data_IF_279268285396
#
_entry.id   IF_279268285396
#
_cell.length_a   1.000
_cell.length_b   1.000
_cell.length_c   1.000
_cell.angle_alpha   90.00
_cell.angle_beta   90.00
_cell.angle_gamma   90.00
#
_symmetry.space_group_name_H-M   'P 1'
#
loop_
_entity.id
_entity.type
_entity.pdbx_description
1 polymer ?
#
# COMPACT_ATOMS: atom_id res chain seq x y z
N UNK A 1 -2.81 -3.77 -3.68
CA UNK A 1 -1.97 -4.71 -4.09
C UNK A 1 -2.46 -5.63 -3.66
N UNK A 2 -2.85 -6.89 -4.28
CA UNK A 2 -3.32 -8.39 -4.02
C UNK A 2 -2.15 -9.17 -4.42
N UNK A 3 -1.52 -9.82 -4.09
CA UNK A 3 -0.53 -10.56 -3.83
C UNK A 3 -1.63 -12.29 -4.30
N UNK A 4 -2.34 -12.08 -5.53
CA UNK A 4 -3.57 -13.43 -5.47
C UNK A 4 -2.86 -14.77 -6.57
N UNK A 5 -2.38 -15.82 -6.23
CA UNK A 5 -2.40 -16.60 -6.53
C UNK A 5 -2.06 -17.52 -5.69
N UNK A 6 -2.61 -18.59 -4.94
CA UNK A 6 -2.13 -19.17 -4.00
C UNK A 6 -1.62 -19.28 -2.85
N UNK A 7 -2.61 -18.67 -2.29
CA UNK A 7 -2.89 -18.74 -0.63
C UNK A 7 -3.60 -19.39 -0.09
N UNK A 8 -3.96 -20.32 0.73
CA UNK A 8 -4.07 -21.56 1.81
C UNK A 8 -5.31 -20.33 2.95
N UNK A 9 -6.38 -19.72 2.60
CA UNK A 9 -7.04 -19.13 3.99
C UNK A 9 -6.78 -19.68 4.98
N UNK A 10 -6.90 -20.70 5.17
CA UNK A 10 -6.59 -21.56 6.12
C UNK A 10 -5.20 -22.20 6.90
N UNK A 11 -4.35 -21.84 6.38
CA UNK A 11 -2.90 -21.79 6.84
C UNK A 11 -2.74 -20.94 7.18
N UNK A 12 -1.92 -20.59 8.57
CA UNK A 12 -1.86 -19.17 9.25
C UNK A 12 -0.42 -18.42 8.90
N UNK A 13 0.63 -19.41 8.14
CA UNK A 13 2.15 -19.08 8.15
C UNK A 13 2.03 -18.24 6.10
N UNK A 14 1.37 -18.93 5.64
CA UNK A 14 0.48 -18.33 4.31
C UNK A 14 -0.15 -16.64 4.45
N UNK A 15 -0.94 -16.90 5.26
CA UNK A 15 -1.69 -15.44 5.46
C UNK A 15 -0.40 -14.38 5.76
N UNK A 16 -0.01 -14.63 7.00
CA UNK A 16 1.39 -13.66 7.64
C UNK A 16 2.34 -13.47 5.89
N UNK A 17 2.94 -14.56 5.49
CA UNK A 17 3.72 -14.28 4.63
C UNK A 17 2.98 -13.34 3.38
N UNK A 18 1.43 -13.46 3.19
CA UNK A 18 0.77 -12.95 2.23
C UNK A 18 0.93 -10.76 2.75
N UNK A 19 0.75 -11.19 4.03
CA UNK A 19 0.77 -9.82 4.29
C UNK A 19 1.95 -9.03 4.64
N UNK A 20 2.65 -9.69 4.86
CA UNK A 20 4.44 -9.09 4.86
C UNK A 20 4.84 -8.99 3.34
N UNK A 21 4.39 -9.70 2.53
CA UNK A 21 4.46 -9.14 0.98
C UNK A 21 3.86 -8.34 0.76
N UNK A 22 2.76 -8.04 1.04
CA UNK A 22 1.72 -6.77 0.72
C UNK A 22 1.89 -5.24 1.37
N UNK A 23 2.83 -5.57 2.51
CA UNK A 23 3.14 -4.46 3.50
C UNK A 23 4.77 -4.12 2.91
N UNK A 24 5.26 -5.14 2.35
CA UNK A 24 6.89 -4.60 1.70
C UNK A 24 6.58 -4.21 0.18
N UNK A 25 5.65 -4.63 -0.47
CA UNK A 25 5.66 -4.24 -2.03
C UNK A 25 4.77 -2.57 -1.78
N UNK A 26 4.03 -2.40 -0.50
CA UNK A 26 3.13 -1.15 -0.90
C UNK A 26 4.53 -0.12 -0.06
N UNK A 27 5.18 -0.61 0.46
CA UNK A 27 6.13 0.27 1.06
C UNK A 27 7.27 0.93 -0.70
N UNK A 28 7.47 -0.05 -0.78
CA UNK A 28 8.46 -0.33 -2.30
C UNK A 28 8.22 0.41 -3.30
N UNK A 29 6.67 0.29 -3.54
CA UNK A 29 6.05 1.11 -5.18
C UNK A 29 5.62 2.41 -4.63
N UNK A 30 5.52 2.84 -2.92
CA UNK A 30 5.42 3.91 -2.71
C UNK A 30 6.01 4.62 -1.33
N UNK A 31 7.02 4.61 -1.62
CA UNK A 31 7.87 5.26 -0.37
C UNK A 31 7.32 6.30 0.65
N UNK A 32 7.02 6.19 1.80
CA UNK A 32 6.36 7.24 2.76
C UNK A 32 6.68 8.44 2.54
N UNK A 33 8.05 9.50 2.07
CA UNK A 33 8.40 10.30 1.79
C UNK A 33 7.88 11.12 0.80
N UNK A 34 7.63 10.17 -0.41
CA UNK A 34 7.77 10.59 -2.18
C UNK A 34 5.76 10.60 -2.06
N UNK A 35 4.85 9.63 -1.32
CA UNK A 35 3.82 9.49 -1.55
C UNK A 35 3.50 10.57 -0.38
N UNK A 36 3.74 11.33 0.53
CA UNK A 36 3.07 12.01 1.26
C UNK A 36 3.49 13.61 0.31
N UNK A 37 4.79 13.70 -0.37
CA UNK A 37 4.69 15.28 -0.94
C UNK A 37 3.75 14.75 -2.06
N UNK A 38 3.43 13.43 -3.10
CA UNK A 38 2.80 13.27 -3.66
C UNK A 38 1.36 13.49 -3.88
N UNK A 39 0.80 13.40 -2.29
CA UNK A 39 -0.45 13.81 -1.86
C UNK A 39 -0.79 15.53 -1.67
N UNK A 40 0.31 16.04 -0.97
CA UNK A 40 0.47 17.26 -0.78
C UNK A 40 0.54 18.09 -2.45
N UNK A 41 0.44 17.36 -3.39
CA UNK A 41 0.95 18.13 -4.46
C UNK A 41 0.19 17.88 -5.80
N UNK A 42 -0.22 16.74 -5.40
CA UNK A 42 -1.61 16.04 -6.90
C UNK A 42 -3.15 16.15 -5.81
N UNK A 43 -3.89 17.25 -5.82
CA UNK A 43 -5.04 17.16 -5.23
C UNK A 43 -6.07 16.14 -5.14
N UNK A 44 -5.77 14.63 -5.69
CA UNK A 44 -6.80 13.61 -5.45
C UNK A 44 -6.21 12.18 -5.21
N UNK A 45 -6.63 11.66 -4.51
CA UNK A 45 -5.35 9.92 -4.07
C UNK A 45 -5.34 9.15 -5.73
N UNK A 46 -6.64 9.63 -6.62
CA UNK A 46 -6.78 8.78 -8.04
C UNK A 46 -5.09 9.61 -8.83
N UNK A 47 -4.85 10.35 -8.71
CA UNK A 47 -3.82 11.15 -9.36
C UNK A 47 -2.80 11.06 -8.42
N UNK A 48 -2.16 10.81 -7.16
CA UNK A 48 -1.52 9.97 -6.85
C UNK A 48 -1.18 8.48 -7.03
N UNK A 49 -2.17 7.46 -7.02
CA UNK A 49 -2.65 6.13 -7.69
C UNK A 49 -2.06 6.21 -8.95
N UNK A 50 -2.26 7.12 -9.98
CA UNK A 50 -2.19 7.49 -11.72
C UNK A 50 -0.21 7.54 -11.37
N UNK A 51 0.09 8.39 -10.26
CA UNK A 51 1.77 8.67 -9.72
C UNK A 51 2.71 7.57 -10.42
N UNK A 52 2.15 6.51 -9.32
CA UNK A 52 3.16 5.45 -8.89
C UNK A 52 2.54 4.58 -9.63
N UNK A 53 2.03 4.66 -10.64
CA UNK A 53 1.80 3.46 -11.74
C UNK A 53 0.12 2.58 -10.54
N UNK A 54 -0.03 2.64 -9.72
CA UNK A 54 -0.63 1.57 -8.77
C UNK A 54 -2.67 1.80 -8.84
N UNK A 55 -3.39 0.85 -8.24
CA UNK A 55 -4.93 0.72 -8.41
C UNK A 55 -4.92 2.10 -7.15
N UNK A 56 -5.96 2.53 -7.67
CA UNK A 56 -6.27 3.32 -6.63
C UNK A 56 -6.43 2.58 -4.87
N UNK A 57 -7.03 1.78 -5.03
CA UNK A 57 -7.14 0.96 -3.75
C UNK A 57 -5.87 0.43 -2.66
N UNK A 58 -4.65 0.50 -4.14
CA UNK A 58 -3.46 0.46 -3.28
C UNK A 58 -3.13 1.47 -2.51
N UNK A 59 -3.29 2.73 -3.38
CA UNK A 59 -2.97 4.05 -2.21
C UNK A 59 -3.98 4.28 -1.62
N UNK A 60 -5.20 4.14 -1.50
CA UNK A 60 -5.83 3.62 -0.08
C UNK A 60 -5.21 3.38 0.86
N UNK A 61 -4.97 1.87 0.49
CA UNK A 61 -4.11 1.10 1.92
C UNK A 61 -3.17 1.68 2.51
N UNK A 62 -2.43 2.26 1.14
CA UNK A 62 -1.13 3.33 1.59
C UNK A 62 -1.01 4.36 2.72
N UNK A 63 -2.28 5.22 2.41
CA UNK A 63 -2.63 6.22 3.09
C UNK A 63 -3.33 5.77 4.41
N UNK A 64 -3.95 4.70 4.62
CA UNK A 64 -4.31 4.13 5.77
C UNK A 64 -3.24 3.60 6.49
N UNK A 65 -2.72 3.07 5.89
CA UNK A 65 -0.78 2.65 6.52
C UNK A 65 0.32 3.45 6.99
N UNK A 66 0.02 4.53 6.61
CA UNK A 66 1.00 5.60 6.97
C UNK A 66 0.45 6.80 8.18
N UNK A 67 -1.15 6.95 7.70
CA UNK A 67 -1.52 7.81 8.61
C UNK A 67 -1.84 6.89 10.00
N UNK A 68 -1.73 5.57 9.98
CA UNK A 68 -1.95 5.05 11.23
C UNK A 68 -0.56 5.16 11.95
N UNK A 69 0.69 5.43 11.28
CA UNK A 69 1.63 5.37 11.81
C UNK A 69 2.58 6.44 12.26
N UNK A 70 2.14 7.71 11.93
CA UNK A 70 2.58 9.45 12.57
C UNK A 70 1.51 9.56 13.83
N UNK A 71 0.64 8.92 14.71
CA UNK A 71 0.22 8.92 15.62
C UNK A 71 0.88 8.37 16.96
N UNK A 72 2.12 7.72 16.77
CA UNK A 72 2.83 6.87 18.07
C UNK A 72 3.73 7.39 17.71
#
# INVERSE_FOLDING_TARGET
MVATRWVDENDPNQKRAEWEANWFAAAFLMPATAFQQALATRGSLKSVANFFGVSARAAEVRLETLGSAELI
#
